data_IF_360882882173
#
_entry.id   IF_360882882173
#
_cell.length_a   1.000
_cell.length_b   1.000
_cell.length_c   1.000
_cell.angle_alpha   90.00
_cell.angle_beta   90.00
_cell.angle_gamma   90.00
#
_symmetry.space_group_name_H-M   'P 1'
#
loop_
_entity.id
_entity.type
_entity.pdbx_description
1 polymer ?
#
# COMPACT_ATOMS: atom_id res chain seq x y z
N UNK A 1 -19.03 -4.82 -8.34
CA UNK A 1 -17.95 -3.56 -9.15
C UNK A 1 -18.09 -1.91 -8.62
N UNK A 2 -17.50 -1.17 -8.46
CA UNK A 2 -17.45 0.40 -8.16
C UNK A 2 -17.27 1.40 -9.25
N UNK A 3 -17.48 1.64 -9.94
CA UNK A 3 -17.25 2.85 -10.79
C UNK A 3 -16.48 3.83 -10.31
N UNK A 4 -16.55 4.36 -9.60
CA UNK A 4 -15.85 5.66 -8.52
C UNK A 4 -14.33 4.99 -8.39
N UNK A 5 -13.92 3.75 -8.00
CA UNK A 5 -12.50 3.54 -7.98
C UNK A 5 -11.95 3.15 -9.94
N UNK A 6 -12.44 2.72 -10.59
CA UNK A 6 -12.19 2.62 -11.70
C UNK A 6 -12.29 4.05 -12.43
N UNK A 7 -13.30 5.28 -11.99
CA UNK A 7 -12.93 6.80 -12.68
C UNK A 7 -11.36 7.06 -11.97
N UNK A 8 -11.24 6.80 -10.70
CA UNK A 8 -9.97 7.36 -10.03
C UNK A 8 -8.74 6.61 -10.19
N UNK A 9 -8.83 5.41 -10.41
CA UNK A 9 -7.70 4.61 -11.08
C UNK A 9 -7.64 5.16 -12.91
N UNK A 10 -8.15 5.53 -13.53
CA UNK A 10 -7.82 6.50 -14.93
C UNK A 10 -7.18 7.26 -14.55
N UNK A 11 -8.00 8.03 -13.51
CA UNK A 11 -7.19 9.54 -13.37
C UNK A 11 -5.79 9.50 -13.13
N UNK A 12 -5.36 8.52 -12.14
CA UNK A 12 -4.01 7.78 -11.51
C UNK A 12 -2.77 7.56 -12.39
N UNK A 13 -3.69 6.94 -13.53
CA UNK A 13 -2.74 6.33 -14.71
C UNK A 13 -3.06 7.44 -15.42
N UNK A 14 -3.53 8.62 -15.90
CA UNK A 14 -3.70 9.45 -16.81
C UNK A 14 -1.65 9.82 -17.61
N UNK A 15 -1.91 9.97 -18.73
CA UNK A 15 -0.90 10.01 -19.43
C UNK A 15 0.09 8.76 -19.58
N UNK A 16 -0.33 7.67 -19.04
CA UNK A 16 0.67 6.54 -19.30
C UNK A 16 0.67 5.40 -20.52
N UNK A 17 1.28 5.39 -21.08
CA UNK A 17 1.21 4.55 -22.49
C UNK A 17 1.63 2.90 -22.65
N UNK A 18 2.08 2.86 -21.30
CA UNK A 18 2.05 1.25 -21.05
C UNK A 18 1.69 1.12 -19.74
N UNK A 19 1.34 0.03 -19.80
CA UNK A 19 0.79 -0.55 -18.15
C UNK A 19 1.00 -1.98 -17.56
N UNK A 20 0.84 -2.41 -16.59
CA UNK A 20 1.50 -4.40 -16.48
C UNK A 20 -0.41 -4.48 -15.68
N UNK A 21 -0.55 -5.43 -15.51
CA UNK A 21 -1.68 -5.93 -14.94
C UNK A 21 -1.53 -5.97 -13.36
N UNK A 22 0.24 -6.09 -13.03
CA UNK A 22 0.42 -6.00 -11.25
C UNK A 22 0.34 -5.08 -10.70
N UNK A 23 0.68 -3.61 -11.90
CA UNK A 23 0.33 -2.12 -11.25
C UNK A 23 -1.01 -2.18 -11.60
N UNK A 24 -1.77 -2.02 -12.55
CA UNK A 24 -3.16 -1.65 -12.28
C UNK A 24 -3.65 -2.27 -10.95
N UNK A 25 -3.65 -3.79 -10.70
CA UNK A 25 -4.20 -4.42 -9.43
C UNK A 25 -3.76 -3.34 -8.30
N UNK A 26 -2.08 -3.17 -8.16
CA UNK A 26 -1.88 -2.83 -6.51
C UNK A 26 -2.13 -1.24 -6.49
N UNK A 27 -2.31 -0.08 -8.04
CA UNK A 27 -3.22 1.30 -7.79
C UNK A 27 -4.33 0.79 -7.61
N UNK A 28 -4.95 -0.15 -8.24
CA UNK A 28 -6.52 -0.51 -8.25
C UNK A 28 -7.09 -0.29 -6.33
N UNK A 29 -5.89 -1.06 -5.75
CA UNK A 29 -5.88 -1.19 -4.11
C UNK A 29 -6.29 0.13 -3.57
N UNK A 30 -4.95 0.66 -3.72
CA UNK A 30 -4.67 2.07 -3.89
C UNK A 30 -6.08 3.45 -3.37
N UNK A 31 -6.64 3.25 -4.79
CA UNK A 31 -7.84 3.53 -5.42
C UNK A 31 -8.99 3.25 -4.45
N UNK A 32 -9.32 2.23 -4.18
CA UNK A 32 -9.79 1.66 -3.54
C UNK A 32 -9.85 1.95 -1.59
N UNK A 33 -8.65 2.04 -1.82
CA UNK A 33 -8.73 2.97 -0.23
C UNK A 33 -9.42 4.29 0.15
N UNK A 34 -8.93 5.05 -1.30
CA UNK A 34 -8.96 6.53 -1.51
C UNK A 34 -10.19 6.84 -1.58
N UNK A 35 -10.83 5.54 -2.22
CA UNK A 35 -12.62 5.90 -2.09
C UNK A 35 -13.70 5.44 -1.42
N UNK A 36 -13.25 4.13 -0.39
CA UNK A 36 -14.01 3.41 0.45
C UNK A 36 -13.82 4.11 1.51
N UNK A 37 -12.55 4.77 2.07
CA UNK A 37 -12.07 4.95 3.20
C UNK A 37 -11.84 3.53 4.07
N UNK A 38 -12.55 3.12 5.10
CA UNK A 38 -12.38 2.50 6.21
C UNK A 38 -13.54 1.22 6.10
N UNK A 39 -14.73 1.60 4.97
CA UNK A 39 -15.82 0.58 4.44
C UNK A 39 -14.59 -0.07 3.50
N UNK A 40 -13.20 0.02 3.00
CA UNK A 40 -12.88 -1.12 2.12
C UNK A 40 -12.59 -2.63 2.87
N UNK A 41 -12.59 -2.43 4.42
CA UNK A 41 -12.75 -4.25 5.31
C UNK A 41 -14.09 -4.62 4.91
N UNK A 42 -14.73 -4.54 4.07
CA UNK A 42 -16.46 -4.79 3.71
C UNK A 42 -16.14 -4.82 2.35
N UNK A 43 -14.96 -4.91 2.03
CA UNK A 43 -14.82 -4.82 0.13
C UNK A 43 -14.98 -6.45 -0.40
N UNK A 44 -15.66 -6.53 -1.32
CA UNK A 44 -15.66 -8.00 -1.95
C UNK A 44 -14.28 -8.61 -2.61
N UNK A 45 -13.66 -9.76 -2.37
CA UNK A 45 -12.58 -10.42 -2.62
C UNK A 45 -11.79 -10.00 -4.08
N UNK A 46 -13.01 -10.33 -5.18
CA UNK A 46 -12.68 -10.13 -6.20
C UNK A 46 -12.89 -8.90 -6.95
N UNK A 47 -13.10 -7.48 -6.37
CA UNK A 47 -13.36 -6.30 -6.33
C UNK A 47 -11.98 -5.54 -6.87
N UNK A 48 -10.88 -5.93 -6.98
CA UNK A 48 -9.84 -5.12 -7.35
C UNK A 48 -9.33 -6.40 -8.88
N UNK A 49 -9.41 -7.22 -8.43
CA UNK A 49 -9.48 -8.20 -10.19
C UNK A 49 -10.20 -7.39 -11.39
N UNK A 50 -11.70 -7.43 -10.87
CA UNK A 50 -12.90 -6.67 -11.29
C UNK A 50 -12.68 -5.54 -12.16
N UNK A 51 -11.71 -4.13 -11.06
CA UNK A 51 -11.75 -3.22 -11.44
C UNK A 51 -9.95 -3.30 -12.41
N UNK A 52 -9.33 -4.19 -12.24
CA UNK A 52 -8.12 -4.52 -12.86
C UNK A 52 -8.44 -4.59 -14.55
N UNK A 53 -9.24 -5.52 -14.38
CA UNK A 53 -10.00 -6.70 -15.67
C UNK A 53 -10.90 -5.45 -16.68
N UNK A 54 -11.16 -3.90 -15.55
CA UNK A 54 -12.16 -3.10 -16.72
C UNK A 54 -10.81 -2.58 -17.44
N UNK A 55 -10.14 -1.79 -16.99
CA UNK A 55 -8.69 -1.19 -17.48
C UNK A 55 -8.27 -1.83 -18.70
N UNK A 56 -8.39 -3.33 -18.70
CA UNK A 56 -7.39 -4.21 -19.54
C UNK A 56 -8.12 -5.04 -20.79
N UNK A 57 -9.31 -5.38 -20.27
CA UNK A 57 -10.30 -6.77 -20.96
C UNK A 57 -11.44 -6.25 -21.05
N UNK A 58 -12.43 -5.54 -20.53
CA UNK A 58 -14.01 -4.92 -20.78
C UNK A 58 -13.80 -3.37 -20.42
N UNK A 59 -14.11 -2.33 -21.14
CA UNK A 59 -14.18 -1.45 -20.41
C UNK A 59 -15.51 -1.03 -19.77
N UNK A 60 -15.67 -1.09 -18.96
CA UNK A 60 -16.77 -0.85 -17.80
C UNK A 60 -17.82 0.46 -18.04
N UNK A 61 -17.07 1.74 -18.45
CA UNK A 61 -17.40 3.16 -18.76
C UNK A 61 -16.84 3.87 -19.84
N UNK A 62 -17.22 4.46 -20.23
CA UNK A 62 -16.81 5.15 -21.49
C UNK A 62 -15.98 6.30 -20.92
N UNK A 63 -15.91 6.47 -19.52
CA UNK A 63 -14.86 7.26 -18.90
C UNK A 63 -13.27 6.88 -18.32
N UNK A 64 -13.37 5.54 -18.21
CA UNK A 64 -12.66 4.47 -18.26
C UNK A 64 -11.36 4.81 -19.67
N UNK A 65 -9.78 4.54 -19.00
CA UNK A 65 -8.54 4.60 -20.05
C UNK A 65 -9.02 2.70 -20.52
N UNK A 66 -8.58 2.72 -21.50
CA UNK A 66 -8.86 1.11 -21.83
C UNK A 66 -7.50 0.84 -22.44
N UNK A 67 -6.59 0.01 -21.79
CA UNK A 67 -5.31 -0.37 -22.49
C UNK A 67 -5.41 -2.01 -22.85
N UNK A 68 -5.78 -2.02 -24.16
CA UNK A 68 -6.36 -3.05 -25.07
C UNK A 68 -5.74 -4.11 -25.75
N UNK A 69 -4.83 -3.77 -25.74
CA UNK A 69 -3.86 -4.37 -26.37
C UNK A 69 -2.41 -4.89 -25.49
N UNK A 70 -2.12 -6.18 -26.32
CA UNK A 70 -0.97 -6.68 -25.20
C UNK A 70 0.33 -6.79 -26.38
N UNK A 71 1.36 -6.56 -25.33
CA UNK A 71 2.43 -6.88 -25.79
C UNK A 71 3.39 -7.69 -24.95
N UNK A 72 4.04 -8.96 -25.59
CA UNK A 72 4.55 -9.40 -24.54
C UNK A 72 6.28 -9.55 -24.69
N UNK A 73 6.83 -8.80 -23.70
CA UNK A 73 8.13 -8.53 -23.43
C UNK A 73 8.94 -9.71 -22.52
N UNK A 74 9.94 -11.33 -22.71
CA UNK A 74 9.95 -11.65 -21.92
C UNK A 74 8.98 -12.72 -21.43
N UNK A 75 9.14 -12.49 -20.12
CA UNK A 75 7.85 -13.22 -19.35
C UNK A 75 6.93 -12.51 -19.06
N UNK A 76 7.13 -11.20 -19.25
CA UNK A 76 6.05 -10.10 -18.55
C UNK A 76 5.11 -9.71 -19.72
N UNK A 77 4.14 -9.66 -19.45
CA UNK A 77 2.58 -8.81 -20.52
C UNK A 77 2.46 -7.20 -20.35
N UNK A 78 2.65 -6.28 -21.38
CA UNK A 78 2.37 -5.34 -21.15
C UNK A 78 1.02 -4.69 -21.76
N UNK A 79 0.27 -3.84 -21.31
CA UNK A 79 -0.46 -3.15 -22.12
C UNK A 79 -0.62 -2.40 -22.50
N UNK A 80 -1.26 -1.51 -23.53
CA UNK A 80 -1.50 -0.49 -24.10
C UNK A 80 -2.79 0.04 -24.79
N UNK A 81 -3.08 1.54 -24.91
CA UNK A 81 -4.39 1.85 -25.83
C UNK A 81 -3.61 2.07 -27.02
N UNK A 82 -5.00 1.25 -27.88
CA UNK A 82 -5.03 0.65 -28.95
C UNK A 82 -4.47 1.92 -30.63
N UNK A 83 -4.88 2.97 -30.08
CA UNK A 83 -4.16 4.38 -30.69
C UNK A 83 -3.04 4.26 -30.82
N UNK A 84 -2.28 4.32 -29.38
CA UNK A 84 -0.75 5.03 -29.06
C UNK A 84 0.13 3.65 -28.94
N UNK A 85 1.03 4.32 -29.71
CA UNK A 85 2.24 3.67 -30.42
C UNK A 85 3.41 3.44 -28.71
N UNK A 86 3.74 2.72 -28.53
CA UNK A 86 4.90 3.21 -26.89
C UNK A 86 5.99 3.43 -27.61
N UNK A 87 6.68 3.71 -26.99
CA UNK A 87 8.42 3.81 -27.19
C UNK A 87 8.95 3.21 -25.87
N UNK A 88 10.35 3.49 -26.10
CA UNK A 88 11.15 2.20 -25.03
C UNK A 88 11.31 2.82 -23.44
N UNK A 89 10.70 4.53 -23.41
CA UNK A 89 11.02 4.93 -22.04
C UNK A 89 9.79 4.49 -21.31
N UNK A 90 8.52 4.42 -22.32
CA UNK A 90 7.21 4.27 -22.00
C UNK A 90 7.07 3.10 -20.93
N UNK A 91 8.28 1.57 -21.77
CA UNK A 91 8.08 0.30 -21.75
C UNK A 91 9.59 0.42 -20.16
N UNK A 92 10.51 1.10 -20.32
CA UNK A 92 11.02 1.24 -19.07
C UNK A 92 10.56 2.20 -17.47
N UNK A 93 9.16 2.67 -17.70
CA UNK A 93 8.61 3.03 -17.06
C UNK A 93 7.70 2.42 -16.48
N UNK A 94 6.98 1.39 -17.39
CA UNK A 94 5.70 0.66 -16.52
C UNK A 94 6.55 -0.63 -16.40
N UNK A 95 8.04 -1.00 -16.55
CA UNK A 95 9.08 -2.03 -15.82
C UNK A 95 9.14 -1.82 -14.74
N UNK A 96 9.69 -0.17 -14.33
CA UNK A 96 10.04 0.30 -13.15
C UNK A 96 8.45 -0.08 -12.02
N UNK A 97 7.65 0.26 -12.48
CA UNK A 97 6.12 -0.05 -11.90
C UNK A 97 5.78 -1.67 -11.69
N UNK A 98 5.67 -2.08 -12.34
CA UNK A 98 5.69 -3.69 -12.67
C UNK A 98 6.64 -4.25 -11.69
N UNK A 99 7.92 -4.03 -11.59
CA UNK A 99 8.91 -4.75 -10.02
C UNK A 99 7.98 -4.68 -8.98
N UNK A 100 8.43 -3.26 -8.63
CA UNK A 100 7.29 -2.68 -7.05
C UNK A 100 6.03 -3.68 -7.34
N UNK A 101 5.03 -3.38 -8.18
CA UNK A 101 3.77 -4.09 -7.84
C UNK A 101 4.38 -5.81 -7.89
N UNK A 102 4.86 -5.93 -8.58
CA UNK A 102 4.88 -7.91 -8.45
C UNK A 102 5.55 -7.88 -6.95
N UNK A 103 6.62 -7.27 -6.41
CA UNK A 103 7.19 -7.41 -5.21
C UNK A 103 5.97 -7.18 -4.16
N UNK A 104 5.13 -6.08 -4.46
CA UNK A 104 4.25 -5.91 -3.01
C UNK A 104 3.33 -6.79 -3.32
N UNK A 105 2.47 -7.37 -4.20
CA UNK A 105 1.38 -8.90 -4.37
C UNK A 105 2.06 -9.91 -3.95
N UNK A 106 3.56 -10.39 -4.50
CA UNK A 106 3.75 -11.33 -3.96
C UNK A 106 4.31 -11.85 -2.63
N UNK A 107 4.75 -10.56 -1.66
CA UNK A 107 4.54 -10.62 -0.37
C UNK A 107 3.67 -10.29 0.52
N UNK A 108 2.11 -9.88 -0.06
CA UNK A 108 0.69 -9.35 0.61
C UNK A 108 0.17 -10.47 1.52
N UNK A 109 -0.03 -11.95 0.88
CA UNK A 109 -0.54 -12.59 1.50
C UNK A 109 0.30 -13.18 2.68
N UNK A 110 1.57 -12.83 2.82
CA UNK A 110 2.57 -13.26 4.17
C UNK A 110 2.68 -12.08 5.25
N UNK A 111 2.35 -10.68 4.80
CA UNK A 111 2.14 -9.41 5.24
C UNK A 111 1.14 -9.52 6.01
N UNK A 112 -0.22 -10.50 5.62
CA UNK A 112 -1.45 -10.56 6.22
C UNK A 112 -1.38 -12.12 7.22
N UNK A 113 -0.53 -12.93 6.86
CA UNK A 113 -0.39 -13.87 8.19
C UNK A 113 0.31 -13.20 9.02
N UNK A 114 1.43 -12.43 8.93
CA UNK A 114 2.07 -11.87 9.98
C UNK A 114 1.30 -10.95 10.69
N UNK A 115 0.38 -10.57 10.30
CA UNK A 115 -0.25 -9.56 10.79
C UNK A 115 -0.96 -10.34 11.67
N UNK A 116 -1.88 -11.39 10.76
CA UNK A 116 -3.29 -12.14 11.71
C UNK A 116 -2.76 -12.68 13.01
N UNK A 117 -1.37 -13.18 12.82
CA UNK A 117 -0.24 -13.77 13.92
C UNK A 117 -0.14 -12.31 14.87
N UNK A 118 0.02 -11.61 15.01
CA UNK A 118 0.36 -10.82 15.25
C UNK A 118 -1.01 -10.09 16.37
N UNK A 119 -2.76 -10.53 15.67
CA UNK A 119 -3.45 -9.70 16.57
C UNK A 119 -4.03 -11.29 16.93
N UNK A 120 -3.35 -12.08 17.66
CA UNK A 120 -3.67 -13.60 17.96
C UNK A 120 -4.44 -13.37 18.67
N UNK A 121 -6.31 -13.81 19.05
CA UNK A 121 -7.25 -13.81 19.76
C UNK A 121 -8.08 -12.56 19.36
N UNK A 122 -8.15 -11.80 18.03
CA UNK A 122 -8.87 -10.84 17.79
C UNK A 122 -10.13 -11.21 16.74
N UNK A 123 -11.03 -10.96 16.56
CA UNK A 123 -11.85 -11.54 15.10
C UNK A 123 -10.82 -10.72 13.90
N UNK A 124 -10.89 -11.34 13.21
CA UNK A 124 -10.08 -10.30 11.77
C UNK A 124 -11.31 -10.29 10.72
N UNK A 125 -11.54 -9.56 10.03
CA UNK A 125 -11.91 -8.96 8.60
C UNK A 125 -11.12 -8.39 7.57
N UNK A 126 -11.98 -8.70 6.59
CA UNK A 126 -10.93 -7.96 5.05
C UNK A 126 -9.85 -8.32 4.79
N UNK A 127 -9.84 -8.32 3.39
CA UNK A 127 -8.89 -8.57 2.46
C UNK A 127 -7.68 -7.86 2.14
N UNK A 128 -8.14 -6.18 1.49
CA UNK A 128 -6.89 -5.09 1.15
C UNK A 128 -6.88 -4.13 2.26
N UNK A 129 -7.98 -3.99 3.61
CA UNK A 129 -8.13 -3.39 4.89
C UNK A 129 -8.34 -4.75 5.65
N UNK A 130 -8.01 -4.70 6.86
CA UNK A 130 -8.01 -5.64 7.66
C UNK A 130 -8.47 -5.31 9.16
N UNK A 131 -9.38 -5.46 9.84
CA UNK A 131 -9.93 -5.30 11.09
C UNK A 131 -9.68 -5.93 11.83
N UNK A 132 -9.20 -5.90 12.91
CA UNK A 132 -8.79 -6.90 13.85
C UNK A 132 -9.59 -6.47 14.78
N UNK A 133 -10.56 -6.87 15.58
CA UNK A 133 -11.65 -6.45 16.85
C UNK A 133 -11.69 -7.33 18.31
N UNK A 134 -11.70 -6.56 19.18
CA UNK A 134 -11.63 -7.15 20.52
C UNK A 134 -12.59 -6.03 21.23
N UNK A 135 -11.89 -5.53 21.88
CA UNK A 135 -11.78 -4.56 22.83
C UNK A 135 -11.97 -3.26 22.70
N UNK A 136 -11.33 -2.75 20.85
CA UNK A 136 -11.05 -2.00 20.41
C UNK A 136 -10.84 -2.36 19.19
N UNK A 137 -11.15 -1.48 18.15
CA UNK A 137 -10.68 -1.80 16.78
C UNK A 137 -9.62 -1.69 16.48
N UNK A 138 -8.90 -2.19 15.75
CA UNK A 138 -7.70 -1.82 14.81
C UNK A 138 -7.69 -2.00 13.18
N UNK A 139 -7.38 -0.68 12.53
CA UNK A 139 -7.72 -1.10 10.74
C UNK A 139 -6.15 -0.96 10.39
N UNK A 140 -6.30 -2.10 9.53
CA UNK A 140 -4.67 -2.80 8.76
C UNK A 140 -4.80 -2.53 7.40
N UNK A 141 -4.07 -1.68 6.97
CA UNK A 141 -4.11 -1.18 5.65
C UNK A 141 -1.91 -2.00 5.30
N UNK A 142 -2.50 -2.69 3.96
CA UNK A 142 -1.23 -3.25 3.34
C UNK A 142 -0.87 -2.38 2.36
N UNK A 143 0.43 -1.94 2.04
CA UNK A 143 0.76 -0.83 1.36
C UNK A 143 2.45 -1.25 0.88
N UNK A 144 3.41 -0.63 0.09
CA UNK A 144 4.27 -0.43 0.39
C UNK A 144 5.19 1.06 0.72
N UNK A 145 6.06 1.18 1.12
CA UNK A 145 5.98 2.39 2.14
C UNK A 145 6.84 3.51 1.05
N UNK A 146 6.66 3.48 -0.53
CA UNK A 146 6.59 4.31 -1.92
C UNK A 146 4.87 4.95 -1.89
N UNK A 147 4.20 4.00 -1.83
CA UNK A 147 2.64 4.14 -1.97
C UNK A 147 2.21 5.18 -0.80
N UNK A 148 2.86 4.35 0.48
CA UNK A 148 2.51 5.06 1.57
C UNK A 148 2.88 6.71 2.10
N UNK A 149 4.17 7.34 1.02
CA UNK A 149 4.70 7.91 1.06
C UNK A 149 3.73 9.52 -0.43
N UNK A 150 3.24 8.32 -0.91
CA UNK A 150 2.65 9.28 -2.16
C UNK A 150 1.27 9.22 -1.49
N UNK A 151 0.82 8.28 -1.23
CA UNK A 151 -0.74 8.39 -0.37
C UNK A 151 -1.10 8.75 0.94
N UNK A 152 0.20 9.70 1.39
CA UNK A 152 0.43 10.00 3.16
C UNK A 152 -0.84 10.89 3.56
N UNK A 153 -1.68 11.88 2.77
CA UNK A 153 -2.99 12.81 3.26
C UNK A 153 -4.15 11.62 3.35
N UNK A 154 -3.92 10.68 2.92
CA UNK A 154 -4.70 9.49 2.71
C UNK A 154 -4.83 8.47 3.86
N UNK A 155 -3.70 8.65 4.13
CA UNK A 155 -3.29 7.72 5.45
C UNK A 155 -3.55 8.53 6.75
N UNK A 156 -3.25 9.78 6.81
CA UNK A 156 -3.44 10.45 7.50
C UNK A 156 -5.22 11.13 7.94
N UNK A 157 -5.86 11.33 7.15
CA UNK A 157 -7.29 11.34 7.22
C UNK A 157 -7.84 9.59 7.79
N UNK A 158 -7.26 8.50 7.19
CA UNK A 158 -8.14 7.25 7.53
C UNK A 158 -7.43 7.42 9.23
N UNK A 159 -6.04 7.85 9.72
CA UNK A 159 -5.91 7.66 11.58
C UNK A 159 -6.39 8.55 12.16
N UNK A 160 -7.39 9.69 11.52
CA UNK A 160 -8.08 10.09 12.41
C UNK A 160 -9.36 9.37 12.37
N UNK A 161 -9.97 9.19 11.16
CA UNK A 161 -11.22 8.48 11.55
C UNK A 161 -11.26 7.36 12.05
N UNK A 162 -9.91 6.79 12.53
CA UNK A 162 -9.86 5.50 13.29
C UNK A 162 -9.13 6.02 14.58
N UNK A 163 -9.66 7.24 15.00
CA UNK A 163 -9.24 7.51 16.97
C UNK A 163 -7.84 6.75 16.70
N UNK A 164 -6.74 6.88 15.57
CA UNK A 164 -5.37 6.72 15.61
C UNK A 164 -5.38 5.24 15.66
N UNK A 165 -6.33 4.27 15.46
CA UNK A 165 -6.31 2.48 15.57
C UNK A 165 -5.86 2.61 13.94
N UNK A 166 -5.47 3.12 13.26
CA UNK A 166 -5.20 2.75 11.88
C UNK A 166 -3.71 2.83 12.06
N UNK A 167 -3.28 1.26 11.12
CA UNK A 167 -1.96 0.90 11.46
C UNK A 167 -1.90 0.71 9.54
N UNK A 168 -0.55 1.08 9.07
CA UNK A 168 -0.05 0.82 7.39
C UNK A 168 0.93 -0.36 7.84
N UNK A 169 0.88 -1.64 7.39
CA UNK A 169 1.73 -2.46 7.11
C UNK A 169 2.58 -2.47 5.81
N UNK A 170 3.65 -2.29 5.49
CA UNK A 170 4.83 -2.38 4.75
C UNK A 170 5.97 -3.44 4.69
N UNK A 171 6.03 -3.90 3.86
CA UNK A 171 7.09 -4.84 3.54
C UNK A 171 8.92 -4.17 3.93
N UNK A 172 9.66 -4.90 4.32
CA UNK A 172 11.32 -4.29 4.29
C UNK A 172 11.57 -4.48 2.94
N UNK A 173 12.14 -3.04 3.12
CA UNK A 173 12.77 -2.90 1.67
C UNK A 173 14.60 -3.09 1.46
N UNK A 174 14.96 -3.17 0.17
CA UNK A 174 16.55 -3.56 0.15
C UNK A 174 17.34 -2.24 0.39
N UNK A 175 16.54 -0.73 0.04
CA UNK A 175 17.52 0.36 0.56
C UNK A 175 16.77 1.43 1.48
N UNK A 176 17.55 1.44 2.31
CA UNK A 176 17.13 2.26 3.18
C UNK A 176 16.09 3.77 3.23
N UNK A 177 16.64 4.67 1.75
CA UNK A 177 16.10 5.75 0.98
C UNK A 177 14.77 5.98 1.10
N UNK A 178 13.94 4.73 1.16
CA UNK A 178 12.44 5.05 0.87
C UNK A 178 11.83 5.73 2.29
N UNK A 179 12.38 4.72 3.50
CA UNK A 179 11.67 5.12 4.89
C UNK A 179 12.38 6.87 5.00
N UNK A 180 14.07 7.00 5.08
CA UNK A 180 14.38 8.02 5.29
C UNK A 180 13.69 8.91 4.47
N UNK A 181 13.50 8.87 3.91
CA UNK A 181 12.14 10.46 3.11
C UNK A 181 11.24 10.39 3.47
N UNK A 182 10.61 9.42 3.56
CA UNK A 182 9.03 9.23 4.81
C UNK A 182 9.59 10.39 6.01
N UNK A 183 10.32 9.69 6.49
CA UNK A 183 10.29 10.09 7.86
C UNK A 183 11.29 11.79 7.95
N UNK A 184 12.20 12.19 7.28
CA UNK A 184 12.14 13.14 6.98
C UNK A 184 11.50 14.35 6.39
N UNK A 185 10.33 13.73 5.60
CA UNK A 185 9.01 14.57 5.55
C UNK A 185 7.78 14.26 6.03
N UNK A 186 7.16 13.10 6.86
CA UNK A 186 6.16 13.58 7.44
C UNK A 186 5.97 12.36 8.88
N UNK A 187 7.82 12.47 9.28
CA UNK A 187 7.40 11.30 11.11
C UNK A 187 6.17 12.09 11.84
N UNK A 188 6.64 13.60 11.89
CA UNK A 188 5.83 14.43 12.64
C UNK A 188 4.26 14.55 12.60
N UNK A 189 4.14 14.92 10.96
CA UNK A 189 2.70 14.25 10.90
C UNK A 189 1.77 13.54 10.79
N UNK A 190 2.82 12.07 11.01
CA UNK A 190 2.01 11.06 11.60
C UNK A 190 1.90 10.81 12.58
N UNK A 191 3.17 11.35 13.63
CA UNK A 191 2.75 10.79 14.86
C UNK A 191 1.36 12.08 15.69
N UNK A 192 1.31 13.25 14.61
CA UNK A 192 0.25 14.35 15.30
C UNK A 192 -1.21 13.89 14.85
N UNK A 193 -1.08 12.81 13.84
CA UNK A 193 -2.11 12.46 13.21
C UNK A 193 -2.58 10.88 14.08
N UNK A 194 -1.80 10.03 14.78
CA UNK A 194 -1.69 8.93 15.26
C UNK A 194 -1.37 7.74 14.29
N UNK A 195 -1.04 8.11 12.97
CA UNK A 195 -0.94 7.10 11.90
C UNK A 195 0.36 6.32 12.66
N UNK A 196 0.05 5.08 12.37
CA UNK A 196 1.42 4.47 12.64
C UNK A 196 1.72 3.37 11.09
N UNK A 197 2.91 3.31 10.91
CA UNK A 197 3.57 2.20 9.84
C UNK A 197 4.38 1.41 10.65
N UNK A 198 3.99 0.04 10.81
CA UNK A 198 4.71 -0.98 10.87
C UNK A 198 5.32 -1.98 9.69
N UNK A 199 6.86 -2.36 10.02
CA UNK A 199 7.46 -2.84 8.40
C UNK A 199 7.58 -4.75 9.02
N UNK A 200 6.72 -5.56 7.91
CA UNK A 200 7.46 -6.58 8.19
C UNK A 200 8.14 -7.12 6.89
N UNK A 201 9.10 -8.09 7.66
CA UNK A 201 10.04 -9.07 7.21
C UNK A 201 9.28 -10.15 6.73
N UNK A 202 9.08 -10.63 5.30
CA UNK A 202 8.46 -11.31 4.74
C UNK A 202 9.43 -12.44 5.06
N UNK A 203 10.60 -12.56 4.85
CA UNK A 203 10.83 -14.08 4.62
C UNK A 203 11.70 -14.38 6.54
N UNK A 204 11.60 -13.29 7.16
CA UNK A 204 11.72 -14.05 9.00
C UNK A 204 10.53 -13.97 9.56
N UNK A 205 9.09 -13.57 8.64
CA UNK A 205 8.18 -13.81 8.83
C UNK A 205 8.07 -13.03 10.12
N UNK A 206 8.22 -11.61 10.37
CA UNK A 206 8.40 -10.79 11.84
C UNK A 206 7.87 -9.30 11.46
N UNK A 207 7.62 -9.03 12.00
CA UNK A 207 6.60 -7.43 12.21
C UNK A 207 7.38 -6.50 13.27
N UNK A 208 7.89 -5.25 13.00
CA UNK A 208 8.23 -4.00 14.14
C UNK A 208 8.17 -2.92 13.49
N UNK A 209 7.71 -1.71 15.02
CA UNK A 209 7.11 -0.90 14.55
C UNK A 209 8.15 0.25 14.01
N UNK A 210 7.77 0.94 12.60
CA UNK A 210 8.76 2.36 12.48
C UNK A 210 7.97 3.79 12.69
N UNK A 211 7.28 3.74 12.75
CA UNK A 211 6.43 4.68 13.50
C UNK A 211 4.75 4.20 14.42
N UNK A 212 4.79 4.81 15.71
CA UNK A 212 4.03 4.38 16.25
C UNK A 212 4.01 3.41 16.97
N UNK A 213 3.17 3.05 18.00
CA UNK A 213 3.03 1.66 19.10
C UNK A 213 1.18 1.74 19.13
N UNK A 214 1.28 0.33 19.23
CA UNK A 214 -0.44 0.00 19.75
C UNK A 214 -0.62 0.69 20.84
N UNK A 215 -1.57 1.09 21.41
CA UNK A 215 -2.11 1.05 22.76
C UNK A 215 -2.32 0.63 23.59
N UNK A 216 -2.68 -0.87 23.41
CA UNK A 216 -2.58 -2.34 23.94
C UNK A 216 -1.37 -2.68 24.18
N UNK A 217 -0.58 -2.71 25.82
CA UNK A 217 0.62 -3.05 25.79
C UNK A 217 0.94 -4.91 25.48
N UNK A 218 -0.08 -5.51 25.80
CA UNK A 218 0.43 -6.49 25.01
C UNK A 218 -0.20 -7.04 23.79
N UNK A 219 -0.10 -6.39 22.96
CA UNK A 219 0.07 -6.41 21.68
C UNK A 219 1.96 -5.77 21.47
N UNK A 220 2.76 -5.40 22.51
CA UNK A 220 4.14 -4.86 22.34
C UNK A 220 5.12 -6.18 22.18
N UNK A 221 4.58 -7.41 22.66
CA UNK A 221 5.02 -8.61 23.00
C UNK A 221 5.04 -9.22 21.15
N UNK A 222 4.33 -8.90 20.60
CA UNK A 222 4.16 -9.25 18.73
C UNK A 222 5.48 -8.80 17.99
N UNK A 223 6.12 -7.66 18.44
CA UNK A 223 6.98 -7.45 17.69
C UNK A 223 8.29 -8.22 18.33
N UNK A 224 9.17 -7.65 17.12
CA UNK A 224 10.28 -8.84 17.36
C UNK A 224 11.70 -7.89 18.04
N UNK A 225 11.53 -6.71 17.59
CA UNK A 225 12.31 -5.41 18.74
C UNK A 225 11.37 -4.34 18.83
N UNK A 226 10.85 -4.52 19.75
CA UNK A 226 9.65 -3.12 20.35
C UNK A 226 10.12 -1.79 20.91
N UNK A 227 11.45 -1.67 20.50
CA UNK A 227 12.55 -0.55 20.84
C UNK A 227 12.69 0.13 19.09
N UNK A 228 12.50 -0.52 18.26
CA UNK A 228 12.93 0.05 17.05
C UNK A 228 12.53 1.17 16.38
N UNK A 229 11.12 1.56 16.55
CA UNK A 229 10.78 2.86 16.43
C UNK A 229 11.19 3.90 16.98
N UNK A 230 11.35 4.35 18.42
CA UNK A 230 12.08 4.97 19.43
C UNK A 230 13.90 4.87 19.18
N UNK A 231 14.32 4.05 18.93
CA UNK A 231 15.60 3.69 17.83
C UNK A 231 15.89 5.09 16.58
N UNK A 232 14.69 4.57 15.61
CA UNK A 232 14.52 5.12 14.47
C UNK A 232 14.32 6.52 14.86
N UNK A 233 13.67 7.18 15.60
CA UNK A 233 13.24 8.24 16.00
C UNK A 233 14.53 8.81 16.57
N UNK A 234 15.04 8.46 17.60
CA UNK A 234 16.98 8.86 18.13
C UNK A 234 17.82 9.42 16.76
N UNK A 235 18.23 8.22 16.18
CA UNK A 235 19.24 8.00 15.43
C UNK A 235 18.79 9.20 14.38
N UNK A 236 17.75 9.05 13.41
CA UNK A 236 17.36 9.68 11.95
C UNK A 236 17.27 11.40 12.34
N UNK A 237 16.95 11.25 13.59
CA UNK A 237 17.09 12.97 13.63
C UNK A 237 18.38 13.46 14.47
N UNK A 238 19.38 12.91 14.59
CA UNK A 238 20.50 13.58 14.85
C UNK A 238 21.02 13.62 13.10
N UNK A 239 20.80 12.34 12.47
CA UNK A 239 21.66 12.52 11.34
C UNK A 239 20.85 13.64 10.23
N UNK A 240 19.46 13.74 10.72
CA UNK A 240 18.94 14.63 9.58
C UNK A 240 19.07 16.05 9.99
N UNK A 241 19.63 16.60 11.22
CA UNK A 241 20.36 17.67 11.61
C UNK A 241 21.63 18.25 11.09
N UNK A 242 22.49 16.97 11.07
CA UNK A 242 24.03 17.44 10.30
C UNK A 242 24.10 17.12 9.17
N UNK A 243 22.80 17.68 8.25
CA UNK A 243 22.65 17.65 6.82
C UNK A 243 21.80 19.08 6.31
N UNK A 244 21.37 19.68 7.73
CA UNK A 244 21.15 21.03 7.35
C UNK A 244 22.30 21.97 7.61
#
# INVERSE_FOLDING_TARGET
MDVQIVEELSRMLAGRKVVTREEVRRRAIRCALKVLGLKLVDAEPDLIDEVADSLIDCPITLKSLHFSDEVKIGDTSFYHPHTVKPEKDDFEEAYFEYRQSKRFLDVFDTMQEVADRFFEGYEAKGRYMRKYSKSGDYYVFFSNIHDAFEDVDIHLKMAGEADGNYVIIVPTEGELDPFLKFFKRYSEDAKRAGLKIWVVNPDAKTVDPFIGYPKDFKLLKGFKNPKAASLVSTYWRVDVRELD
#
